data_IF_053099044853
#
_entry.id   IF_053099044853
#
_cell.length_a   1.000
_cell.length_b   1.000
_cell.length_c   1.000
_cell.angle_alpha   90.00
_cell.angle_beta   90.00
_cell.angle_gamma   90.00
#
_symmetry.space_group_name_H-M   'P 1'
#
loop_
_entity.id
_entity.type
_entity.pdbx_description
1 polymer ?
#
# COMPACT_ATOMS: atom_id res chain seq x y z
N UNK A 1 -4.19 -22.29 13.29
CA UNK A 1 -3.29 -22.02 14.89
C UNK A 1 -2.41 -20.22 13.94
N UNK A 2 -3.24 -19.49 14.98
CA UNK A 2 -2.97 -18.01 14.69
C UNK A 2 -1.53 -17.59 15.44
N UNK A 3 -0.95 -16.79 14.96
CA UNK A 3 0.10 -16.17 15.94
C UNK A 3 0.06 -14.88 15.91
N UNK A 4 -0.29 -14.24 17.36
CA UNK A 4 -0.45 -13.16 17.27
C UNK A 4 0.73 -12.21 18.33
N UNK A 5 1.15 -11.78 16.94
CA UNK A 5 2.37 -10.95 17.49
C UNK A 5 1.77 -9.63 17.79
N UNK A 6 1.44 -9.66 19.00
CA UNK A 6 1.07 -8.40 20.03
C UNK A 6 2.33 -7.37 20.47
N UNK A 7 2.70 -6.43 19.73
CA UNK A 7 4.14 -5.58 19.88
C UNK A 7 3.45 -4.54 20.17
N UNK A 8 3.87 -4.10 21.51
CA UNK A 8 2.95 -3.18 22.39
C UNK A 8 4.06 -1.88 21.70
N UNK A 9 3.42 -0.87 21.00
CA UNK A 9 3.65 0.04 20.43
C UNK A 9 3.33 1.67 21.18
N UNK A 10 4.52 1.80 21.88
CA UNK A 10 4.63 3.24 22.65
C UNK A 10 3.06 4.53 21.68
N UNK A 11 2.55 4.89 22.46
CA UNK A 11 1.80 5.97 21.72
C UNK A 11 1.93 6.96 20.79
N UNK A 12 3.50 7.57 20.99
CA UNK A 12 4.16 8.52 20.11
C UNK A 12 4.39 8.06 18.93
N UNK A 13 4.73 6.72 18.41
CA UNK A 13 5.01 6.08 17.59
C UNK A 13 3.72 6.25 16.63
N UNK A 14 2.26 5.10 17.45
CA UNK A 14 1.22 5.45 16.77
C UNK A 14 0.60 7.17 16.42
N UNK A 15 0.79 8.19 17.10
CA UNK A 15 0.76 9.11 17.36
C UNK A 15 1.71 10.14 15.66
N UNK A 16 2.76 9.55 15.39
CA UNK A 16 3.61 10.15 14.74
C UNK A 16 3.47 9.95 13.60
N UNK A 17 2.97 8.20 12.99
CA UNK A 17 2.57 8.08 11.45
C UNK A 17 1.14 8.59 11.07
N UNK A 18 0.03 8.69 12.43
CA UNK A 18 -0.92 9.26 12.11
C UNK A 18 -0.99 10.93 11.43
N UNK A 19 -0.04 11.29 12.22
CA UNK A 19 0.63 13.06 11.86
C UNK A 19 1.22 13.29 10.07
N UNK A 20 2.14 11.68 9.90
CA UNK A 20 3.14 12.23 9.06
C UNK A 20 1.61 12.20 7.50
N UNK A 21 1.00 11.14 8.00
CA UNK A 21 -0.05 10.75 6.85
C UNK A 21 -1.29 11.64 6.94
N UNK A 22 -1.37 12.50 7.93
CA UNK A 22 -3.02 13.24 8.04
C UNK A 22 -2.91 15.04 6.90
N UNK A 23 -0.90 15.09 6.83
CA UNK A 23 -1.26 15.79 6.18
C UNK A 23 -1.47 15.73 4.68
N UNK A 24 -2.03 14.59 3.54
CA UNK A 24 -2.57 14.49 2.62
C UNK A 24 -3.72 14.50 2.64
N UNK A 25 -4.43 15.05 1.40
CA UNK A 25 -5.74 15.30 1.30
C UNK A 25 -6.19 14.01 0.23
N UNK A 26 -7.35 13.33 0.90
CA UNK A 26 -7.96 12.21 0.01
C UNK A 26 -8.57 12.95 -1.25
N UNK A 27 -7.98 12.08 -2.45
CA UNK A 27 -8.93 12.27 -3.90
C UNK A 27 -9.51 11.04 -4.43
N UNK A 28 -10.59 11.20 -4.70
CA UNK A 28 -11.65 9.92 -5.15
C UNK A 28 -10.96 9.30 -6.31
N UNK A 29 -10.12 9.87 -7.11
CA UNK A 29 -9.40 9.25 -8.46
C UNK A 29 -7.75 9.56 -8.38
N UNK A 30 -6.92 8.95 -8.34
CA UNK A 30 -5.68 8.87 -8.64
C UNK A 30 -5.54 9.17 -9.75
N UNK A 31 -4.52 10.20 -10.01
CA UNK A 31 -3.87 11.09 -10.69
C UNK A 31 -2.86 10.48 -11.67
N UNK A 32 -3.18 10.75 -13.11
CA UNK A 32 -2.36 9.71 -14.14
C UNK A 32 -0.89 9.78 -13.92
N UNK A 33 -0.59 10.15 -13.53
CA UNK A 33 1.40 10.90 -12.86
C UNK A 33 1.02 11.21 -11.54
N UNK A 34 2.09 10.05 -10.49
CA UNK A 34 2.40 10.16 -9.26
C UNK A 34 3.59 10.67 -9.35
N UNK A 35 4.01 11.65 -8.26
CA UNK A 35 5.52 12.50 -8.10
C UNK A 35 5.96 11.69 -6.97
N UNK A 36 7.20 11.10 -6.21
CA UNK A 36 7.80 10.45 -5.86
C UNK A 36 6.88 9.57 -5.14
N UNK A 37 6.23 8.70 -5.39
CA UNK A 37 5.07 7.72 -4.62
C UNK A 37 5.40 7.43 -3.19
N UNK A 38 4.57 7.33 -2.07
CA UNK A 38 4.76 6.26 -1.06
C UNK A 38 3.59 5.64 -1.23
N UNK A 39 3.56 4.11 -1.58
CA UNK A 39 2.44 2.77 -1.08
C UNK A 39 2.52 2.43 0.34
N UNK A 40 1.28 2.66 0.92
CA UNK A 40 0.93 1.95 1.90
C UNK A 40 0.11 0.78 2.13
N UNK A 41 0.44 -0.24 2.02
CA UNK A 41 -0.07 -1.35 2.00
C UNK A 41 -0.62 -2.08 3.34
N UNK A 42 -1.57 -2.14 3.78
CA UNK A 42 -2.52 -2.26 4.69
C UNK A 42 -3.40 -3.82 4.67
N UNK A 43 -2.39 -4.99 5.06
CA UNK A 43 -3.01 -6.40 5.29
C UNK A 43 -4.44 -6.17 6.06
N UNK A 44 -5.88 -6.88 5.44
CA UNK A 44 -7.13 -6.85 5.75
C UNK A 44 -7.57 -7.85 6.34
N UNK A 45 -7.21 -9.31 5.35
CA UNK A 45 -7.67 -10.62 5.28
C UNK A 45 -7.05 -11.77 4.79
N UNK A 46 -6.96 -12.64 4.68
CA UNK A 46 -6.29 -14.07 4.42
C UNK A 46 -7.01 -14.16 2.82
N UNK A 47 -6.27 -14.50 1.96
CA UNK A 47 -7.09 -15.04 1.05
C UNK A 47 -7.30 -16.12 0.42
N UNK A 48 -7.37 -16.94 1.98
CA UNK A 48 -8.26 -18.49 1.59
C UNK A 48 -9.59 -17.78 2.94
N UNK A 49 -10.57 -18.37 2.41
CA UNK A 49 -12.33 -18.39 3.04
C UNK A 49 -11.90 -19.25 4.18
N UNK A 50 -12.81 -19.50 5.14
CA UNK A 50 -13.31 -20.99 6.04
C UNK A 50 -13.42 -22.04 5.25
N UNK A 51 -14.29 -21.77 4.02
CA UNK A 51 -14.43 -23.13 3.43
C UNK A 51 -12.84 -23.72 2.47
N UNK A 52 -12.08 -23.07 2.93
CA UNK A 52 -10.55 -23.13 1.90
C UNK A 52 -10.57 -22.89 0.61
N UNK A 53 -11.30 -22.00 0.31
CA UNK A 53 -11.70 -21.80 -1.28
C UNK A 53 -10.22 -19.95 -1.40
N UNK A 54 -9.82 -20.38 -2.36
CA UNK A 54 -8.60 -19.35 -2.74
C UNK A 54 -8.94 -18.43 -3.29
N UNK A 55 -9.42 -16.90 -2.88
CA UNK A 55 -10.17 -15.59 -3.54
C UNK A 55 -9.10 -14.95 -4.41
N UNK A 56 -7.72 -14.92 -4.02
CA UNK A 56 -6.54 -14.33 -4.71
C UNK A 56 -5.94 -15.00 -5.48
N UNK A 57 -5.09 -14.15 -6.00
CA UNK A 57 -4.15 -14.80 -7.82
C UNK A 57 -3.26 -15.90 -6.96
N UNK A 58 -2.80 -15.65 -5.65
CA UNK A 58 -1.73 -16.85 -4.78
C UNK A 58 -2.22 -16.46 -3.52
N UNK A 59 -1.55 -17.93 -2.30
CA UNK A 59 -1.52 -17.82 -1.45
C UNK A 59 -0.90 -16.59 -0.72
N UNK A 60 -1.72 -15.65 -0.07
CA UNK A 60 -1.31 -14.07 0.34
C UNK A 60 -2.31 -13.02 1.46
N UNK A 61 -1.72 -12.13 1.54
CA UNK A 61 -2.91 -11.19 1.99
C UNK A 61 -3.64 -10.22 1.70
N UNK A 62 -4.72 -10.52 1.75
CA UNK A 62 -5.82 -9.16 0.36
C UNK A 62 -5.55 -8.21 1.57
N UNK A 63 -5.16 -7.20 0.80
CA UNK A 63 -4.44 -5.44 1.61
C UNK A 63 -5.31 -4.63 1.06
N UNK A 64 -5.64 -3.38 1.71
CA UNK A 64 -5.83 -1.97 0.76
C UNK A 64 -4.72 -1.37 0.96
N UNK A 65 -4.37 -0.50 -0.50
CA UNK A 65 -3.48 0.36 -0.60
C UNK A 65 -4.20 1.26 -1.03
N UNK A 66 -3.09 2.65 -0.09
CA UNK A 66 -2.91 3.99 0.16
C UNK A 66 -2.05 4.37 -0.61
N UNK A 67 -1.87 5.42 -1.87
CA UNK A 67 -0.78 5.88 -2.78
C UNK A 67 -0.68 7.23 -2.86
N UNK A 68 0.22 8.08 -2.20
CA UNK A 68 0.38 9.22 -1.76
C UNK A 68 1.18 9.96 -2.64
N UNK A 69 1.13 11.05 -3.35
CA UNK A 69 1.39 11.28 -4.20
C UNK A 69 2.26 12.59 -3.01
N UNK A 70 3.70 12.83 -2.87
CA UNK A 70 4.53 13.25 -1.85
C UNK A 70 4.47 15.14 -2.61
N UNK A 71 4.78 15.37 -3.84
CA UNK A 71 4.11 16.64 -4.38
C UNK A 71 3.20 17.25 -4.14
N UNK A 72 2.24 16.98 -4.43
CA UNK A 72 0.42 17.23 -4.70
C UNK A 72 0.08 17.12 -2.99
N UNK A 73 0.68 16.44 -2.44
CA UNK A 73 -0.09 16.14 -0.84
C UNK A 73 -1.35 15.41 -1.20
N UNK A 74 -1.49 14.52 -1.61
CA UNK A 74 -2.72 14.10 -2.16
C UNK A 74 -2.77 12.49 -1.53
N UNK A 75 -3.75 11.48 -1.41
CA UNK A 75 -3.66 10.44 -1.08
C UNK A 75 -4.79 10.33 -1.48
N UNK A 76 -4.54 8.74 -2.53
CA UNK A 76 -6.01 8.12 -3.21
C UNK A 76 -5.66 6.11 -2.59
N UNK A 77 -7.20 6.10 -1.95
CA UNK A 77 -6.47 4.68 -1.17
C UNK A 77 -7.57 4.14 -2.18
N UNK A 78 -7.66 2.82 -2.10
CA UNK A 78 -8.29 1.90 -2.63
C UNK A 78 -9.50 1.49 -2.40
N UNK A 79 -10.76 1.42 -3.12
CA UNK A 79 -11.92 1.25 -3.44
C UNK A 79 -12.00 -0.48 -2.99
N UNK A 80 -10.83 -1.26 -3.73
CA UNK A 80 -10.97 -3.22 -3.32
C UNK A 80 -9.72 -3.41 -2.64
N UNK A 81 -9.66 -4.40 -2.69
CA UNK A 81 -8.73 -5.26 -1.75
C UNK A 81 -7.36 -5.57 -2.88
N UNK A 82 -5.86 -6.15 -2.63
CA UNK A 82 -5.58 -6.10 -4.00
C UNK A 82 -4.54 -7.20 -2.86
N UNK A 83 -3.98 -8.28 -3.84
CA UNK A 83 -2.88 -9.55 -2.90
C UNK A 83 -1.15 -9.54 -3.06
N UNK A 84 -1.30 -7.98 -3.93
CA UNK A 84 0.33 -8.11 -4.75
C UNK A 84 0.27 -6.47 -5.55
N UNK A 85 1.69 -6.37 -5.48
CA UNK A 85 1.96 -4.94 -6.30
C UNK A 85 2.56 -5.89 -7.52
N UNK A 86 2.56 -5.21 -8.95
CA UNK A 86 2.89 -5.68 -10.01
C UNK A 86 3.79 -4.76 -11.04
N UNK A 87 5.55 -4.42 -10.14
CA UNK A 87 6.08 -3.72 -10.91
C UNK A 87 6.25 -3.94 -12.30
N UNK A 88 5.91 -3.24 -13.28
CA UNK A 88 6.66 -3.38 -14.66
C UNK A 88 7.99 -2.10 -15.09
N UNK A 89 8.66 -3.00 -15.34
CA UNK A 89 9.98 -2.19 -15.69
C UNK A 89 10.58 -1.84 -14.10
N UNK A 90 11.97 -1.83 -13.74
CA UNK A 90 12.87 -1.26 -13.02
C UNK A 90 12.49 -0.05 -11.95
N UNK A 91 11.67 -0.07 -10.48
CA UNK A 91 11.54 0.73 -9.59
C UNK A 91 12.52 0.96 -9.26
N UNK A 92 12.77 2.86 -9.13
CA UNK A 92 13.33 3.19 -8.36
C UNK A 92 12.97 3.29 -6.95
N UNK A 93 13.46 2.26 -5.75
CA UNK A 93 13.13 2.19 -4.66
C UNK A 93 14.03 2.95 -3.39
N UNK A 94 13.21 3.80 -2.74
CA UNK A 94 14.37 4.85 -1.92
C UNK A 94 14.39 3.60 -0.51
N UNK A 95 12.97 3.47 0.09
CA UNK A 95 13.19 2.63 1.26
C UNK A 95 11.90 2.11 1.14
N UNK A 96 11.55 0.46 1.95
CA UNK A 96 10.73 -0.42 2.45
C UNK A 96 10.81 0.21 3.85
N UNK A 97 9.64 -0.10 4.55
CA UNK A 97 9.40 0.18 5.78
C UNK A 97 8.43 -0.62 6.27
N UNK A 98 8.44 -2.14 6.76
CA UNK A 98 7.31 -2.80 7.89
C UNK A 98 7.05 -2.56 8.91
N UNK A 99 5.94 -2.00 9.45
CA UNK A 99 5.54 -1.76 10.51
C UNK A 99 4.95 -2.68 11.65
N UNK A 100 4.70 -2.79 12.59
CA UNK A 100 4.59 -3.24 13.47
C UNK A 100 2.99 -3.37 13.47
N UNK A 101 2.18 -3.24 12.80
CA UNK A 101 0.78 -4.01 12.26
C UNK A 101 0.99 -4.34 11.28
N UNK A 102 2.05 -4.99 10.74
CA UNK A 102 2.47 -5.77 9.63
C UNK A 102 2.02 -4.61 8.55
N UNK A 103 1.53 -3.90 8.47
CA UNK A 103 1.41 -2.73 6.97
C UNK A 103 2.38 -2.21 6.68
N UNK A 104 3.16 -2.12 5.31
CA UNK A 104 4.24 -2.24 4.99
C UNK A 104 4.04 -0.74 3.64
N UNK A 105 5.50 0.15 3.77
CA UNK A 105 5.36 1.50 3.47
C UNK A 105 6.64 1.22 1.89
N UNK A 106 6.57 1.52 0.82
CA UNK A 106 7.46 1.61 0.17
C UNK A 106 7.57 2.98 -0.54
N UNK A 107 8.47 2.93 -0.98
CA UNK A 107 8.74 4.91 -1.22
C UNK A 107 9.51 4.61 -2.26
N UNK A 108 8.98 5.41 -3.46
CA UNK A 108 9.79 5.36 -4.75
C UNK A 108 10.45 6.91 -5.00
N UNK A 109 11.15 6.91 -5.77
CA UNK A 109 11.93 8.02 -6.56
C UNK A 109 11.22 8.49 -7.90
N UNK A 110 11.03 9.52 -8.63
CA UNK A 110 10.71 9.93 -9.58
C UNK A 110 9.04 10.31 -9.76
N UNK A 111 8.75 9.56 -11.47
CA UNK A 111 7.29 9.68 -11.04
C UNK A 111 7.13 8.47 -12.50
N UNK A 112 5.71 8.36 -11.40
CA UNK A 112 5.10 6.78 -11.82
C UNK A 112 3.56 6.88 -12.45
N UNK A 113 3.26 5.31 -13.53
CA UNK A 113 1.78 5.68 -13.21
C UNK A 113 1.38 4.56 -12.40
N UNK A 114 0.27 4.20 -12.04
CA UNK A 114 -0.01 4.06 -10.50
C UNK A 114 -1.60 3.45 -11.64
N UNK A 115 -1.94 2.11 -11.29
CA UNK A 115 -3.13 1.63 -11.47
C UNK A 115 -3.90 0.04 -11.11
N UNK A 116 -4.95 0.42 -9.96
CA UNK A 116 -5.16 -0.59 -9.54
C UNK A 116 -5.79 -1.64 -10.82
N UNK A 117 -5.88 -2.60 -10.92
CA UNK A 117 -6.29 -3.45 -12.25
C UNK A 117 -6.52 -4.73 -11.22
N UNK A 118 -7.75 -5.34 -11.22
CA UNK A 118 -8.60 -6.53 -10.15
C UNK A 118 -8.02 -6.45 -9.03
N UNK A 119 -7.04 -7.39 -9.09
CA UNK A 119 -6.81 -8.11 -7.55
C UNK A 119 -5.32 -7.75 -7.27
N UNK A 120 -4.39 -7.17 -8.37
CA UNK A 120 -3.05 -6.25 -8.06
C UNK A 120 -3.19 -5.20 -8.55
N UNK A 121 -2.26 -4.53 -8.08
CA UNK A 121 -1.84 -2.94 -8.48
C UNK A 121 -0.57 -2.59 -8.61
N UNK A 122 -0.72 -2.55 -10.42
CA UNK A 122 0.22 -2.35 -11.29
C UNK A 122 0.72 -0.65 -10.98
N UNK A 123 2.19 -1.20 -11.15
CA UNK A 123 2.37 0.57 -11.18
C UNK A 123 3.98 -0.01 -12.60
N UNK A 124 4.24 1.51 -13.16
CA UNK A 124 5.05 2.03 -14.87
C UNK A 124 5.65 3.00 -14.22
N UNK A 125 6.55 3.02 -14.65
CA UNK A 125 7.82 4.14 -14.51
C UNK A 125 7.42 5.05 -15.81
N UNK A 126 7.17 6.41 -15.60
CA UNK A 126 6.90 7.15 -16.33
C UNK A 126 8.06 7.83 -17.07
N UNK A 127 8.30 7.83 -17.99
CA UNK A 127 9.26 8.17 -18.86
C UNK A 127 9.88 9.49 -19.47
#
# INVERSE_FOLDING_TARGET
MLINNQIELHQKSVDYVKEVFSKYIEVEQLDSIVTNPIIHIYPKKDTYEQDGKLNGYIDALFSEFHVYDTEKKTVWKSKRLHDGICPYEDLYVNQIKIFKDLSTMISLKGKYIVSGSYTTFDIYKYR
#
